data_IF_297022493041
#
_entry.id   IF_297022493041
#
_cell.length_a   1.000
_cell.length_b   1.000
_cell.length_c   1.000
_cell.angle_alpha   90.00
_cell.angle_beta   90.00
_cell.angle_gamma   90.00
#
_symmetry.space_group_name_H-M   'P 1'
#
loop_
_entity.id
_entity.type
_entity.pdbx_description
1 polymer ?
#
# COMPACT_ATOMS: atom_id res chain seq x y z
N UNK A 1 -46.64 -29.87 10.30
CA UNK A 1 -45.34 -29.17 10.10
C UNK A 1 -45.13 -29.03 8.38
N UNK A 2 -45.07 -27.71 7.66
CA UNK A 2 -44.90 -27.68 6.26
C UNK A 2 -43.87 -27.34 6.57
N UNK A 3 -43.21 -28.47 4.87
CA UNK A 3 -41.92 -28.40 4.69
C UNK A 3 -41.74 -27.32 3.33
N UNK A 4 -41.51 -26.51 3.74
CA UNK A 4 -40.58 -25.00 2.88
C UNK A 4 -39.58 -25.48 2.23
N UNK A 5 -40.08 -25.42 0.91
CA UNK A 5 -38.51 -25.93 -0.26
C UNK A 5 -38.17 -24.42 -0.05
N UNK A 6 -36.72 -24.27 -0.36
CA UNK A 6 -35.81 -22.93 -0.39
C UNK A 6 -34.12 -23.57 -1.05
N UNK A 7 -34.15 -22.50 -1.54
CA UNK A 7 -32.60 -22.64 -2.84
C UNK A 7 -31.50 -22.86 -1.08
N UNK A 8 -30.82 -23.88 -0.85
CA UNK A 8 -29.62 -23.94 -0.49
C UNK A 8 -28.65 -23.66 -1.41
N UNK A 9 -28.17 -22.16 -1.15
CA UNK A 9 -26.32 -21.61 -1.46
C UNK A 9 -25.41 -22.60 -0.99
N UNK A 10 -24.44 -23.60 -1.02
CA UNK A 10 -23.36 -24.03 -0.86
C UNK A 10 -22.26 -23.24 -0.91
N UNK A 11 -22.02 -22.91 0.41
CA UNK A 11 -20.88 -22.07 0.39
C UNK A 11 -19.79 -22.75 0.87
N UNK A 12 -18.37 -22.64 0.21
CA UNK A 12 -17.26 -23.39 0.47
C UNK A 12 -16.10 -22.55 0.83
N UNK A 13 -16.07 -22.66 2.60
CA UNK A 13 -15.29 -21.73 3.06
C UNK A 13 -13.63 -22.05 2.39
N UNK A 14 -13.09 -21.04 2.70
CA UNK A 14 -11.46 -20.91 2.96
C UNK A 14 -10.67 -19.78 4.01
N UNK A 15 -9.78 -19.69 4.44
CA UNK A 15 -9.14 -18.90 5.61
C UNK A 15 -8.33 -18.01 4.30
N UNK A 16 -8.98 -16.55 4.93
CA UNK A 16 -7.78 -15.34 4.57
C UNK A 16 -6.98 -14.77 5.71
N UNK A 17 -6.50 -13.54 5.36
CA UNK A 17 -6.34 -13.16 6.46
C UNK A 17 -6.80 -11.35 6.03
N UNK A 18 -7.07 -10.49 6.58
CA UNK A 18 -7.62 -9.13 6.29
C UNK A 18 -6.64 -8.19 6.74
N UNK A 19 -6.08 -7.38 5.75
CA UNK A 19 -4.71 -6.34 5.69
C UNK A 19 -4.69 -5.29 4.99
N UNK A 20 -3.56 -4.58 5.31
CA UNK A 20 -3.37 -3.18 4.26
C UNK A 20 -2.73 -3.48 3.17
N UNK A 21 -2.98 -3.25 2.39
CA UNK A 21 -2.60 -3.93 0.43
C UNK A 21 -1.09 -3.09 0.75
N UNK A 22 -0.54 -3.56 -0.24
CA UNK A 22 1.39 -3.12 -1.41
C UNK A 22 1.99 -2.68 0.50
N UNK A 23 2.26 -3.41 1.40
CA UNK A 23 3.05 -3.62 2.27
C UNK A 23 4.62 -3.96 1.82
N UNK A 24 5.43 -2.66 2.08
CA UNK A 24 6.83 -2.51 1.45
C UNK A 24 7.72 -1.90 2.09
N UNK A 25 8.68 -2.25 2.53
CA UNK A 25 9.44 -1.85 3.63
C UNK A 25 10.35 0.12 2.99
N UNK A 26 10.03 0.44 3.70
CA UNK A 26 10.33 2.42 3.73
C UNK A 26 11.77 2.29 4.27
N UNK A 27 12.98 2.60 2.45
CA UNK A 27 14.54 2.75 3.33
C UNK A 27 14.79 4.23 3.57
N UNK A 28 15.72 4.65 4.19
CA UNK A 28 16.61 5.79 4.48
C UNK A 28 17.03 6.10 3.22
N UNK A 29 16.97 7.30 2.39
CA UNK A 29 17.68 7.90 1.92
C UNK A 29 18.86 8.92 1.82
N UNK A 30 19.08 8.66 3.34
CA UNK A 30 20.22 9.46 3.82
C UNK A 30 21.06 8.53 4.95
N UNK A 31 22.39 8.88 5.53
CA UNK A 31 22.78 8.27 6.72
C UNK A 31 23.03 9.09 7.73
N UNK A 32 23.13 8.41 8.55
CA UNK A 32 23.03 9.45 10.17
C UNK A 32 22.09 8.74 11.42
N UNK A 33 21.89 9.37 12.17
CA UNK A 33 21.13 9.40 13.27
C UNK A 33 19.43 9.71 12.88
N UNK A 34 19.00 8.46 13.20
CA UNK A 34 16.96 8.75 13.51
C UNK A 34 16.69 9.89 14.28
N UNK A 35 16.39 11.09 13.68
CA UNK A 35 15.63 12.25 14.68
C UNK A 35 14.42 12.22 14.72
N UNK A 36 13.76 11.79 14.01
CA UNK A 36 12.03 11.75 13.73
C UNK A 36 11.55 10.73 12.93
N UNK A 37 10.48 10.11 13.85
CA UNK A 37 9.74 9.14 12.41
C UNK A 37 7.97 8.87 13.00
N UNK A 38 7.27 8.99 12.09
CA UNK A 38 5.92 8.98 12.44
C UNK A 38 5.42 7.93 13.18
N UNK A 39 4.16 7.78 13.78
CA UNK A 39 3.98 6.59 14.59
C UNK A 39 3.40 6.03 13.84
N UNK A 40 3.16 4.51 14.08
CA UNK A 40 2.51 3.32 13.57
C UNK A 40 0.81 3.62 13.22
N UNK A 41 0.63 3.87 12.00
CA UNK A 41 -0.84 3.76 11.85
C UNK A 41 -1.13 5.21 11.40
N UNK A 42 -0.35 5.91 11.04
CA UNK A 42 -0.21 7.32 10.71
C UNK A 42 -0.67 7.12 9.07
N UNK A 43 -1.37 7.94 8.77
CA UNK A 43 -1.52 8.16 7.21
C UNK A 43 -0.58 9.49 6.74
N UNK A 44 -0.05 9.14 5.66
CA UNK A 44 1.23 10.28 4.99
C UNK A 44 0.83 10.71 3.61
N UNK A 45 0.30 11.80 3.78
CA UNK A 45 -0.21 12.52 2.66
C UNK A 45 0.83 13.26 1.80
N UNK A 46 0.56 13.60 0.49
CA UNK A 46 1.65 14.57 -0.25
C UNK A 46 1.76 15.88 0.83
N UNK A 47 3.09 16.15 0.51
CA UNK A 47 3.89 16.75 1.32
C UNK A 47 3.97 16.84 2.52
N UNK A 48 3.60 15.61 3.08
CA UNK A 48 4.28 15.58 4.54
C UNK A 48 5.16 14.77 5.00
N UNK A 49 6.17 14.94 6.05
CA UNK A 49 7.45 14.42 6.00
C UNK A 49 7.26 13.00 6.05
N UNK A 50 8.27 12.16 5.72
CA UNK A 50 8.14 10.63 5.81
C UNK A 50 9.28 10.09 6.96
N UNK A 51 10.29 10.89 6.96
CA UNK A 51 11.40 10.92 8.05
C UNK A 51 12.59 11.61 8.45
N UNK A 52 13.21 11.77 9.74
CA UNK A 52 14.43 13.05 9.49
C UNK A 52 15.52 12.09 10.29
N UNK A 53 16.67 12.05 9.50
CA UNK A 53 17.52 11.22 9.85
C UNK A 53 19.01 12.75 9.92
N UNK A 54 19.58 12.92 11.30
CA UNK A 54 20.05 13.96 11.52
C UNK A 54 19.36 15.57 11.27
N UNK A 55 19.59 16.23 10.30
CA UNK A 55 18.68 17.20 9.79
C UNK A 55 17.98 16.78 8.60
N UNK A 56 18.02 16.28 7.97
CA UNK A 56 17.76 15.52 7.15
C UNK A 56 16.43 15.08 6.67
N UNK A 57 15.02 15.88 5.96
CA UNK A 57 14.23 15.33 6.34
C UNK A 57 13.92 14.73 4.73
N UNK A 58 13.36 13.77 4.81
CA UNK A 58 12.35 13.10 3.16
C UNK A 58 10.83 13.19 3.38
N UNK A 59 10.32 13.72 2.10
CA UNK A 59 8.93 14.05 2.00
C UNK A 59 8.33 13.04 0.93
N UNK A 60 6.94 13.19 1.02
CA UNK A 60 6.27 12.13 0.26
C UNK A 60 5.62 13.57 -0.97
N UNK A 61 5.57 13.15 -1.76
CA UNK A 61 5.29 13.45 -3.01
C UNK A 61 4.60 12.80 -4.25
N UNK A 62 3.36 13.34 -4.78
CA UNK A 62 2.81 12.20 -5.66
C UNK A 62 3.52 12.36 -6.80
N UNK A 63 3.42 10.22 -7.45
CA UNK A 63 4.11 10.22 -8.49
C UNK A 63 4.56 8.85 -8.62
N UNK A 64 4.31 8.11 -9.35
CA UNK A 64 4.86 6.89 -10.24
C UNK A 64 6.22 5.89 -10.48
N UNK A 65 7.15 7.55 -10.81
CA UNK A 65 8.66 7.01 -10.88
C UNK A 65 9.42 7.40 -9.59
N UNK A 66 10.32 6.49 -9.18
CA UNK A 66 11.12 6.76 -7.82
C UNK A 66 11.87 7.71 -8.73
N UNK A 67 12.46 8.78 -7.68
CA UNK A 67 13.54 9.80 -7.68
C UNK A 67 14.85 8.73 -7.48
N UNK A 68 15.35 8.93 -8.61
CA UNK A 68 16.59 7.80 -9.25
C UNK A 68 17.90 8.85 -8.99
N UNK A 69 17.86 10.23 -9.39
CA UNK A 69 18.55 11.08 -9.77
C UNK A 69 18.24 12.65 -8.83
N UNK A 70 19.40 13.90 -8.22
CA UNK A 70 18.97 14.85 -7.18
C UNK A 70 18.26 15.57 -8.54
N UNK A 71 17.35 16.75 -7.89
CA UNK A 71 16.65 17.78 -8.71
C UNK A 71 17.34 18.85 -8.30
N UNK A 72 17.95 19.57 -9.62
CA UNK A 72 19.34 20.54 -9.88
C UNK A 72 19.20 21.22 -10.58
N UNK A 73 19.08 22.55 -10.92
CA UNK A 73 19.83 23.64 -12.09
C UNK A 73 20.71 22.75 -12.79
N UNK A 74 20.48 22.97 -14.25
CA UNK A 74 20.93 22.84 -15.38
C UNK A 74 20.86 20.92 -15.79
N UNK A 75 20.14 20.26 -14.80
CA UNK A 75 19.92 18.79 -15.33
C UNK A 75 19.14 18.49 -16.59
N UNK A 76 19.22 17.36 -16.91
CA UNK A 76 18.46 16.99 -18.48
C UNK A 76 17.06 16.88 -18.08
N UNK A 77 16.83 17.40 -19.01
CA UNK A 77 14.71 16.83 -19.32
C UNK A 77 14.58 15.63 -19.39
N UNK A 78 13.39 15.63 -18.34
CA UNK A 78 13.05 14.06 -17.99
C UNK A 78 11.29 14.08 -17.49
N UNK A 79 11.19 12.89 -17.72
CA UNK A 79 9.73 12.82 -17.10
C UNK A 79 9.57 12.76 -15.58
N UNK A 80 10.98 12.62 -14.80
CA UNK A 80 10.89 12.53 -13.85
C UNK A 80 10.84 14.02 -13.17
N UNK A 81 11.19 15.09 -13.68
CA UNK A 81 11.60 16.67 -14.23
C UNK A 81 9.65 17.06 -14.18
N UNK A 82 9.16 16.41 -14.94
CA UNK A 82 7.95 16.80 -15.20
C UNK A 82 6.60 16.16 -14.27
N UNK A 83 6.77 15.34 -13.60
CA UNK A 83 6.61 14.00 -12.56
C UNK A 83 6.46 15.53 -11.45
N UNK A 84 7.84 15.92 -11.03
CA UNK A 84 7.86 16.37 -9.67
C UNK A 84 7.36 18.22 -10.23
N UNK A 85 7.35 18.65 -11.24
CA UNK A 85 6.62 20.03 -11.37
C UNK A 85 4.99 19.76 -11.40
N UNK A 86 4.53 18.73 -12.02
CA UNK A 86 2.78 18.03 -11.70
C UNK A 86 2.98 17.83 -10.14
N UNK A 87 3.77 17.34 -9.32
CA UNK A 87 3.98 16.98 -7.80
C UNK A 87 3.68 18.81 -7.45
N UNK A 88 4.43 19.79 -7.56
CA UNK A 88 4.38 20.94 -7.07
C UNK A 88 3.45 21.99 -7.28
N UNK A 89 2.95 21.91 -8.56
CA UNK A 89 1.55 22.04 -8.58
C UNK A 89 0.17 21.81 -8.11
N UNK A 90 -0.01 20.44 -8.11
CA UNK A 90 -0.87 20.01 -7.26
C UNK A 90 -0.56 20.33 -5.95
N UNK A 91 0.48 20.99 -5.50
CA UNK A 91 0.53 21.50 -3.95
C UNK A 91 0.60 22.73 -3.95
N UNK A 92 0.38 23.68 -5.64
CA UNK A 92 0.22 25.49 -5.56
C UNK A 92 1.45 25.98 -5.60
N UNK A 93 3.07 25.11 -5.54
CA UNK A 93 3.88 26.14 -6.08
C UNK A 93 4.28 26.21 -6.97
N UNK A 94 3.95 25.13 -8.23
CA UNK A 94 4.13 25.40 -9.67
C UNK A 94 3.02 25.88 -10.40
N UNK A 95 2.62 26.58 -11.29
CA UNK A 95 1.70 27.50 -11.79
C UNK A 95 1.70 27.75 -13.44
N UNK A 96 2.98 26.50 -14.11
CA UNK A 96 3.20 26.54 -14.86
C UNK A 96 2.83 25.24 -15.86
N UNK A 97 2.37 24.92 -16.94
CA UNK A 97 2.44 23.74 -17.44
C UNK A 97 3.74 22.50 -17.44
N UNK A 98 3.83 21.60 -16.95
CA UNK A 98 4.67 20.62 -16.53
C UNK A 98 5.18 19.61 -17.50
N UNK A 99 6.45 20.67 -18.00
CA UNK A 99 7.18 20.61 -19.65
C UNK A 99 8.76 19.29 -19.43
N UNK A 100 9.15 19.01 -17.93
CA UNK A 100 10.05 18.02 -17.60
C UNK A 100 11.52 18.57 -17.82
N UNK A 101 11.03 20.67 -18.25
CA UNK A 101 12.70 21.26 -18.22
C UNK A 101 12.80 21.98 -17.04
N UNK A 102 13.98 21.61 -16.00
CA UNK A 102 14.22 21.84 -15.14
C UNK A 102 15.00 23.60 -15.27
N UNK A 103 13.99 24.52 -15.21
CA UNK A 103 14.17 25.65 -15.40
C UNK A 103 14.25 26.71 -14.43
N UNK A 104 14.27 28.01 -14.55
CA UNK A 104 14.20 28.92 -13.26
C UNK A 104 12.75 28.95 -12.24
N UNK A 105 11.53 28.87 -13.05
CA UNK A 105 10.55 28.37 -12.71
C UNK A 105 10.21 26.95 -11.66
N UNK A 106 10.92 26.45 -11.94
CA UNK A 106 11.13 24.58 -11.35
C UNK A 106 11.67 25.21 -9.63
N UNK A 107 12.76 25.90 -10.40
CA UNK A 107 13.73 26.20 -9.11
C UNK A 107 12.63 27.08 -7.99
N UNK A 108 11.94 27.92 -8.71
CA UNK A 108 11.57 28.94 -7.49
C UNK A 108 10.83 27.70 -7.05
N UNK A 109 9.66 27.31 -7.53
CA UNK A 109 8.54 26.31 -7.31
C UNK A 109 9.54 25.80 -6.03
N UNK A 110 10.34 24.93 -6.06
CA UNK A 110 10.88 24.13 -5.10
C UNK A 110 11.56 25.01 -3.86
N UNK A 111 12.09 26.60 -3.84
CA UNK A 111 12.50 27.43 -3.31
C UNK A 111 11.11 27.98 -2.75
N UNK A 112 10.24 27.66 -2.68
CA UNK A 112 8.78 28.08 -2.30
C UNK A 112 7.93 27.61 -1.06
N UNK A 113 8.58 25.71 -1.83
CA UNK A 113 7.93 25.04 -1.20
C UNK A 113 9.23 24.61 0.07
N UNK A 114 10.12 24.60 -0.07
CA UNK A 114 11.46 24.14 0.88
C UNK A 114 11.19 25.38 1.91
N UNK A 115 10.88 26.69 1.89
CA UNK A 115 10.23 27.86 2.58
C UNK A 115 9.46 26.92 3.80
N UNK A 116 8.12 26.72 3.17
CA UNK A 116 7.50 26.36 3.91
C UNK A 116 7.42 24.97 4.71
N UNK A 117 8.27 24.04 4.13
CA UNK A 117 8.23 23.02 5.20
C UNK A 117 9.56 23.74 5.84
N UNK A 118 10.27 24.63 6.21
CA UNK A 118 11.52 24.32 7.17
C UNK A 118 12.70 24.69 5.97
N UNK A 119 13.09 24.09 5.04
CA UNK A 119 14.49 23.81 4.24
C UNK A 119 15.02 24.81 3.85
N UNK A 120 16.62 24.53 3.90
CA UNK A 120 17.11 25.64 3.18
C UNK A 120 16.44 26.06 1.56
N UNK A 121 16.41 27.39 1.11
CA UNK A 121 15.74 28.23 -0.10
C UNK A 121 16.76 27.66 -1.03
N UNK A 122 17.31 26.78 -1.60
CA UNK A 122 18.83 26.40 -2.46
C UNK A 122 18.34 26.44 -3.94
N UNK A 123 16.89 25.66 -3.97
CA UNK A 123 16.16 24.97 -5.19
C UNK A 123 16.67 23.78 -5.58
N UNK A 124 17.40 23.28 -4.97
CA UNK A 124 18.10 21.63 -5.02
C UNK A 124 17.42 20.70 -4.33
N UNK A 125 16.89 19.45 -4.77
CA UNK A 125 16.47 18.50 -3.86
C UNK A 125 17.50 17.37 -4.14
N UNK A 126 18.59 16.90 -3.29
CA UNK A 126 19.48 15.82 -3.46
C UNK A 126 18.39 14.43 -3.21
N UNK A 127 19.28 13.57 -4.15
CA UNK A 127 18.47 12.35 -3.80
C UNK A 127 18.53 11.46 -2.51
N UNK A 128 16.96 11.09 -2.11
CA UNK A 128 16.73 10.72 -0.95
C UNK A 128 15.81 12.26 -0.10
N UNK A 129 15.76 13.34 -0.83
CA UNK A 129 14.66 13.97 -0.59
C UNK A 129 13.26 13.71 -0.25
N UNK A 130 13.15 13.24 -1.70
CA UNK A 130 11.66 13.43 -2.10
C UNK A 130 11.45 12.01 -2.77
N UNK A 131 10.41 11.23 -1.73
CA UNK A 131 9.85 9.74 -2.19
C UNK A 131 8.19 9.59 -2.86
N UNK A 132 8.04 9.42 -3.98
CA UNK A 132 7.00 9.37 -4.62
C UNK A 132 6.46 8.54 -4.41
N UNK A 133 5.16 8.55 -4.42
CA UNK A 133 3.63 7.50 -4.47
C UNK A 133 2.95 7.97 -5.14
N UNK A 134 2.11 6.82 -5.35
CA UNK A 134 0.82 7.21 -6.41
C UNK A 134 -0.68 7.62 -5.15
N UNK A 135 -0.60 7.35 -4.20
CA UNK A 135 -1.68 7.49 -3.51
C UNK A 135 -0.97 7.55 -1.50
N UNK A 136 -1.59 8.00 -0.43
CA UNK A 136 -1.24 7.92 0.57
C UNK A 136 -0.79 6.94 0.87
N UNK A 137 0.42 7.00 1.74
CA UNK A 137 1.02 5.97 2.33
C UNK A 137 0.41 5.61 4.13
N UNK A 138 0.32 4.70 4.57
CA UNK A 138 -0.47 4.24 5.86
C UNK A 138 1.26 3.67 6.54
N UNK A 139 1.25 4.25 7.33
CA UNK A 139 3.02 3.44 8.10
C UNK A 139 2.48 2.51 9.08
N UNK A 140 3.08 1.01 8.85
CA UNK A 140 2.85 -0.19 9.30
C UNK A 140 4.07 -0.26 10.33
N UNK A 141 4.60 -1.70 10.51
CA UNK A 141 5.32 -1.94 11.41
C UNK A 141 6.93 -1.41 11.35
N UNK A 142 7.01 -0.25 12.50
CA UNK A 142 8.10 -0.02 12.80
C UNK A 142 9.69 -0.52 13.13
N UNK A 143 10.72 -0.48 12.18
CA UNK A 143 11.91 -1.54 11.73
C UNK A 143 13.10 -0.55 12.93
N UNK A 144 13.21 0.60 12.75
CA UNK A 144 14.23 1.72 13.35
C UNK A 144 13.78 2.06 14.37
N UNK A 145 14.13 2.93 15.23
CA UNK A 145 13.52 3.65 16.74
C UNK A 145 14.69 5.49 16.51
N UNK A 146 14.20 6.00 16.96
CA UNK A 146 14.51 7.33 17.12
C UNK A 146 15.99 7.01 18.38
N UNK A 147 16.98 7.84 17.65
CA UNK A 147 18.24 7.67 17.98
C UNK A 147 19.26 6.21 17.13
N UNK A 148 18.58 5.48 16.61
CA UNK A 148 19.15 4.63 16.26
C UNK A 148 20.08 5.13 14.55
N UNK A 149 21.05 4.19 14.64
CA UNK A 149 21.76 4.50 13.10
C UNK A 149 20.97 4.11 11.82
N UNK A 150 20.56 4.83 11.18
CA UNK A 150 20.46 4.19 10.28
C UNK A 150 21.58 4.74 8.75
N UNK A 151 21.51 3.36 8.24
CA UNK A 151 22.64 3.68 6.90
C UNK A 151 21.44 4.07 5.73
N UNK A 152 22.56 4.70 4.64
CA UNK A 152 22.13 4.40 3.04
C UNK A 152 21.38 3.64 2.91
N UNK A 153 20.14 3.59 2.56
CA UNK A 153 19.03 2.46 2.16
C UNK A 153 18.52 1.39 3.30
N UNK A 154 18.81 1.79 4.84
CA UNK A 154 18.16 0.88 5.90
C UNK A 154 16.95 1.21 6.06
N UNK A 155 15.84 -0.21 6.39
CA UNK A 155 14.76 -0.11 6.70
C UNK A 155 14.47 0.63 7.85
N UNK A 156 13.32 1.86 8.17
CA UNK A 156 13.31 2.18 8.97
C UNK A 156 11.86 1.97 9.07
N UNK A 157 10.78 1.89 8.46
CA UNK A 157 9.62 1.01 8.63
C UNK A 157 8.93 0.64 7.32
N UNK A 158 8.00 0.05 7.63
CA UNK A 158 6.92 -0.91 6.52
C UNK A 158 5.62 0.50 5.97
N UNK A 159 5.67 0.30 4.98
CA UNK A 159 4.49 1.52 4.57
C UNK A 159 3.38 0.73 3.75
N UNK A 160 2.27 0.48 3.95
CA UNK A 160 1.13 -0.12 3.15
C UNK A 160 0.31 1.39 3.06
N UNK A 161 -0.44 0.82 1.23
CA UNK A 161 -1.77 1.32 1.18
C UNK A 161 -2.62 1.64 2.53
N UNK A 162 -3.82 2.59 2.09
CA UNK A 162 -5.09 3.19 2.69
C UNK A 162 -5.80 2.29 2.75
N UNK A 163 -6.15 1.30 1.45
CA UNK A 163 -6.97 0.27 1.45
C UNK A 163 -6.79 -1.15 1.97
N UNK A 164 -7.68 -1.73 2.41
CA UNK A 164 -7.46 -3.32 3.07
C UNK A 164 -8.02 -3.99 1.84
N UNK A 165 -7.06 -5.07 1.98
CA UNK A 165 -7.81 -6.35 1.12
C UNK A 165 -8.03 -7.39 1.77
N UNK A 166 -8.69 -8.35 1.64
CA UNK A 166 -8.49 -9.82 2.43
C UNK A 166 -7.45 -10.83 1.06
N UNK A 167 -6.39 -11.43 2.03
CA UNK A 167 -5.81 -12.41 0.80
C UNK A 167 -6.21 -13.63 1.64
N UNK A 168 -6.44 -14.66 0.59
CA UNK A 168 -7.68 -15.87 0.88
C UNK A 168 -6.44 -16.92 -0.06
N UNK A 169 -6.06 -17.91 0.32
CA UNK A 169 -5.44 -19.30 -0.43
C UNK A 169 -6.87 -20.53 -0.89
N UNK A 170 -7.19 -20.25 -1.83
CA UNK A 170 -8.09 -21.31 -1.99
C UNK A 170 -7.22 -22.54 -3.09
N UNK A 171 -7.95 -23.83 -2.59
CA UNK A 171 -7.68 -24.80 -3.07
C UNK A 171 -7.49 -25.00 -4.38
N UNK A 172 -6.90 -25.62 -5.17
CA UNK A 172 -7.02 -26.07 -6.84
C UNK A 172 -8.02 -26.64 -7.39
N UNK A 173 -8.84 -27.80 -6.70
CA UNK A 173 -9.84 -27.88 -6.86
C UNK A 173 -10.75 -27.22 -6.91
N UNK A 174 -11.20 -25.96 -6.05
CA UNK A 174 -11.97 -24.73 -6.09
C UNK A 174 -11.61 -23.35 -6.83
N UNK A 175 -10.82 -24.06 -8.22
CA UNK A 175 -10.05 -22.68 -8.79
C UNK A 175 -10.95 -22.14 -9.78
N UNK A 176 -11.98 -22.67 -9.92
CA UNK A 176 -13.53 -22.53 -10.97
C UNK A 176 -14.27 -21.20 -10.10
N UNK A 177 -14.66 -21.16 -8.47
CA UNK A 177 -14.86 -19.82 -7.63
C UNK A 177 -14.07 -19.01 -7.19
N UNK A 178 -12.68 -18.88 -7.68
CA UNK A 178 -11.73 -17.93 -7.60
C UNK A 178 -11.59 -17.23 -9.06
N UNK A 179 -13.24 -16.35 -9.87
CA UNK A 179 -13.04 -15.86 -10.47
C UNK A 179 -13.42 -14.07 -10.39
N UNK A 180 -12.26 -13.21 -11.04
CA UNK A 180 -12.54 -11.76 -10.67
C UNK A 180 -13.48 -11.86 -11.15
N UNK A 181 -14.28 -10.65 -9.95
CA UNK A 181 -15.65 -10.14 -10.25
C UNK A 181 -16.21 -10.60 -9.06
N UNK A 182 -16.13 -11.93 -9.27
CA UNK A 182 -17.25 -12.66 -8.17
C UNK A 182 -17.27 -11.91 -6.84
N UNK A 183 -18.51 -12.05 -6.06
CA UNK A 183 -19.02 -11.53 -4.81
C UNK A 183 -18.67 -12.54 -3.80
N UNK A 184 -18.14 -12.26 -2.79
CA UNK A 184 -17.65 -13.55 -1.43
C UNK A 184 -18.07 -12.91 -0.52
N UNK A 185 -18.76 -13.77 0.56
CA UNK A 185 -19.15 -13.38 2.08
C UNK A 185 -17.50 -13.37 3.11
N UNK A 186 -17.86 -12.10 3.81
CA UNK A 186 -16.69 -12.27 4.57
C UNK A 186 -17.07 -12.42 6.01
N UNK A 187 -16.66 -13.61 7.05
CA UNK A 187 -16.64 -13.66 8.34
C UNK A 187 -15.80 -13.23 8.99
N UNK A 188 -15.99 -11.91 9.70
CA UNK A 188 -14.81 -11.14 10.49
C UNK A 188 -14.97 -11.52 11.95
N UNK A 189 -13.90 -11.07 13.03
CA UNK A 189 -14.50 -11.71 14.19
C UNK A 189 -15.62 -10.70 14.78
N UNK A 190 -15.93 -11.35 15.69
CA UNK A 190 -17.04 -10.80 16.52
C UNK A 190 -18.82 -10.78 15.73
N UNK A 191 -18.66 -12.00 14.73
CA UNK A 191 -19.84 -11.85 13.84
C UNK A 191 -20.12 -11.04 13.23
N UNK A 192 -19.51 -10.71 12.45
CA UNK A 192 -19.56 -9.20 11.76
C UNK A 192 -19.08 -9.93 10.02
N UNK A 193 -20.22 -9.99 9.51
CA UNK A 193 -20.27 -10.08 7.93
C UNK A 193 -20.14 -9.07 6.91
N UNK A 194 -20.12 -9.23 6.05
CA UNK A 194 -19.56 -8.36 4.77
C UNK A 194 -19.22 -8.60 3.72
N UNK A 195 -19.33 -8.25 2.51
CA UNK A 195 -19.41 -8.75 1.14
C UNK A 195 -17.53 -8.18 1.13
N UNK A 196 -17.15 -8.71 0.01
CA UNK A 196 -16.31 -8.82 -0.93
C UNK A 196 -16.16 -8.58 -2.34
N UNK A 197 -15.67 -8.42 -3.24
CA UNK A 197 -15.43 -9.10 -5.11
C UNK A 197 -13.88 -9.06 -5.12
N UNK A 198 -13.63 -10.28 -5.54
CA UNK A 198 -12.50 -11.15 -6.12
C UNK A 198 -11.94 -9.97 -7.01
N UNK A 199 -10.57 -9.24 -6.79
CA UNK A 199 -10.27 -8.03 -7.78
C UNK A 199 -8.61 -8.91 -8.38
N UNK A 200 -8.09 -10.16 -7.36
CA UNK A 200 -6.94 -10.57 -8.24
C UNK A 200 -7.24 -12.05 -8.18
N UNK A 201 -6.22 -12.94 -8.96
CA UNK A 201 -6.86 -14.15 -9.07
C UNK A 201 -5.10 -14.96 -9.45
N UNK A 202 -4.17 -15.05 -8.63
CA UNK A 202 -2.93 -15.70 -8.47
C UNK A 202 -2.39 -16.87 -9.39
N UNK A 203 -1.40 -16.86 -10.22
CA UNK A 203 -0.70 -18.00 -10.64
C UNK A 203 -0.78 -19.58 -9.01
N UNK A 204 -1.05 -20.76 -9.39
CA UNK A 204 -0.94 -21.60 -8.47
C UNK A 204 0.71 -22.19 -8.06
N UNK A 205 0.51 -21.64 -6.47
CA UNK A 205 1.74 -22.09 -5.53
C UNK A 205 1.80 -22.83 -4.96
N UNK A 206 3.10 -23.58 -4.79
CA UNK A 206 2.87 -24.59 -3.55
C UNK A 206 2.91 -24.23 -2.18
N UNK A 207 2.40 -24.18 -1.21
CA UNK A 207 2.33 -23.52 0.44
C UNK A 207 2.67 -24.77 1.20
N UNK A 208 3.66 -24.65 1.97
CA UNK A 208 3.77 -26.28 3.18
C UNK A 208 2.42 -26.01 4.10
N UNK A 209 2.19 -27.14 4.54
CA UNK A 209 1.11 -27.19 5.16
C UNK A 209 0.95 -26.96 6.67
N UNK A 210 0.35 -26.26 7.52
CA UNK A 210 0.11 -25.76 8.68
C UNK A 210 -0.44 -27.17 9.31
N UNK A 211 0.65 -27.17 10.76
CA UNK A 211 0.30 -28.43 11.65
C UNK A 211 1.33 -29.67 11.87
N UNK A 212 0.51 -30.74 12.01
CA UNK A 212 1.38 -31.95 12.33
C UNK A 212 2.27 -32.20 10.90
N UNK A 213 1.12 -31.73 10.45
CA UNK A 213 1.94 -32.42 8.84
C UNK A 213 2.35 -31.36 7.88
N UNK A 214 3.97 -30.87 8.26
CA UNK A 214 4.83 -30.04 7.45
C UNK A 214 4.92 -30.59 6.17
N UNK A 215 5.31 -31.96 5.88
CA UNK A 215 6.39 -32.04 4.32
C UNK A 215 4.56 -32.39 3.42
N UNK A 216 3.69 -31.91 4.04
CA UNK A 216 2.05 -32.27 2.63
C UNK A 216 2.37 -30.91 2.25
N UNK A 217 3.04 -30.44 1.06
CA UNK A 217 3.03 -29.76 -0.36
C UNK A 217 1.22 -29.33 -0.62
N UNK A 218 0.46 -28.45 -0.38
CA UNK A 218 -0.86 -28.24 -1.20
C UNK A 218 -0.31 -27.16 -1.94
N UNK A 219 -1.04 -27.50 -3.33
CA UNK A 219 -1.22 -26.70 -4.72
C UNK A 219 -2.41 -25.81 -3.96
N UNK A 220 -1.69 -24.10 -3.85
CA UNK A 220 -2.89 -23.19 -3.82
C UNK A 220 -2.82 -22.16 -4.25
N UNK A 221 -4.58 -21.86 -4.66
CA UNK A 221 -3.92 -20.33 -5.76
C UNK A 221 -4.40 -18.78 -4.86
N UNK A 222 -3.21 -18.35 -5.18
CA UNK A 222 -3.78 -16.65 -3.62
C UNK A 222 -4.78 -15.95 -4.42
N UNK A 223 -6.05 -15.59 -4.00
CA UNK A 223 -6.51 -15.21 -4.33
C UNK A 223 -7.33 -13.25 -3.45
N UNK A 224 -7.16 -12.38 -4.30
CA UNK A 224 -7.01 -11.07 -3.59
C UNK A 224 -8.87 -10.46 -3.98
N UNK A 225 -9.68 -10.72 -2.51
CA UNK A 225 -10.76 -9.68 -2.27
C UNK A 225 -10.61 -8.53 -1.61
N UNK A 226 -11.10 -7.34 -2.12
CA UNK A 226 -11.98 -6.04 -1.64
C UNK A 226 -12.80 -5.88 -0.64
N UNK A 227 -13.39 -5.55 0.53
CA UNK A 227 -13.90 -5.59 1.17
C UNK A 227 -14.81 -4.44 0.04
N UNK A 228 -16.75 -4.67 0.33
CA UNK A 228 -17.45 -3.86 -0.33
C UNK A 228 -17.46 -2.55 0.19
N UNK A 229 -17.70 -2.84 1.26
CA UNK A 229 -17.51 -1.92 2.71
C UNK A 229 -16.26 -1.64 3.57
N UNK A 230 -15.89 -0.71 3.02
CA UNK A 230 -14.15 -0.49 4.01
C UNK A 230 -14.80 -0.02 5.75
N UNK A 231 -15.92 0.88 5.98
CA UNK A 231 -15.99 1.21 7.24
C UNK A 231 -16.44 -0.18 7.82
N UNK A 232 -16.57 -1.29 7.54
CA UNK A 232 -16.79 -2.58 8.50
C UNK A 232 -15.79 -3.12 8.67
N UNK A 233 -14.67 -2.84 7.90
CA UNK A 233 -13.09 -3.54 8.11
C UNK A 233 -11.65 -2.58 8.40
N UNK A 234 -12.51 -1.14 9.02
CA UNK A 234 -11.43 -0.05 9.17
C UNK A 234 -11.27 -0.48 10.62
N UNK A 235 -12.02 -1.16 11.83
CA UNK A 235 -11.31 -1.39 13.12
C UNK A 235 -10.40 -2.27 13.48
N UNK A 236 -9.90 -3.04 12.15
CA UNK A 236 -9.13 -4.36 11.91
C UNK A 236 -8.14 -3.62 11.44
N UNK A 237 -6.92 -4.21 12.26
CA UNK A 237 -5.35 -4.30 11.29
C UNK A 237 -5.12 -5.55 11.08
N UNK A 238 -4.73 -6.50 11.25
CA UNK A 238 -4.66 -7.60 10.90
C UNK A 238 -5.32 -8.77 11.30
N UNK A 239 -6.48 -9.58 10.63
CA UNK A 239 -7.25 -10.45 11.31
C UNK A 239 -7.37 -11.87 10.09
N UNK A 240 -7.61 -12.68 10.96
CA UNK A 240 -7.68 -13.79 10.34
C UNK A 240 -8.99 -13.69 9.90
N UNK A 241 -10.09 -14.11 8.39
CA UNK A 241 -11.44 -13.64 8.20
C UNK A 241 -11.45 -15.30 7.65
N UNK A 242 -12.97 -15.60 7.53
CA UNK A 242 -13.65 -16.69 6.60
C UNK A 242 -14.12 -16.39 5.71
N UNK A 243 -13.68 -16.54 4.37
CA UNK A 243 -13.86 -16.02 2.95
C UNK A 243 -14.94 -17.26 2.25
N UNK A 244 -16.25 -17.19 2.26
CA UNK A 244 -17.32 -17.70 1.45
C UNK A 244 -17.22 -17.84 0.19
N UNK A 245 -16.82 -18.58 -0.80
CA UNK A 245 -17.41 -18.80 -1.94
C UNK A 245 -18.40 -19.35 -2.13
N UNK A 246 -19.45 -18.29 -3.12
CA UNK A 246 -20.42 -18.98 -3.59
C UNK A 246 -19.97 -20.71 -4.30
N UNK A 247 -20.50 -21.62 -4.33
CA UNK A 247 -20.42 -23.06 -4.96
C UNK A 247 -22.15 -23.12 -5.22
N UNK A 248 -22.25 -24.03 -6.80
CA UNK A 248 -23.27 -24.07 -7.13
C UNK A 248 -24.24 -24.09 -6.88
N UNK A 249 -25.76 -23.27 -6.98
CA UNK A 249 -26.77 -23.17 -6.38
C UNK A 249 -27.30 -24.89 -7.18
N UNK A 250 -27.74 -25.87 -5.39
CA UNK A 250 -28.61 -26.76 -5.90
C UNK A 250 -30.21 -26.47 -6.19
N UNK A 251 -30.78 -26.08 -7.06
CA UNK A 251 -31.72 -25.61 -7.40
C UNK A 251 -32.70 -26.88 -6.42
N UNK A 252 -34.22 -26.39 -5.94
CA UNK A 252 -34.73 -27.68 -5.36
C UNK A 252 -34.44 -29.14 -4.58
N UNK A 253 -34.09 -28.47 -3.45
CA UNK A 253 -33.63 -29.93 -2.71
C UNK A 253 -34.74 -29.56 -1.61
#
# INVERSE_FOLDING_TARGET
DEITRGDLQGETSATGTLRFSDSHALRSGFEGVVTWLPAAGTVIHAGDRLYEIGDDSAYLMRGSIPAWRTFEPDMSKGSDVQQLQSALQAMGYFSLEPDGTFGWWTTKAIKAWQKDVGLEQNGTLPLGRIVFATDDLRVGSIKSRVGDRAASDGELYDVTSTAQVVEVNIKLADQQLGVVGNKVTLHLPGAVDTTGTITSVGTPTEKSGSGENKDSKERVIPVTVVPDDPSVTSNFQEVSVTVGLPSEKRENV
#
